data_IF_491968157654
#
_entry.id   IF_491968157654
#
_cell.length_a   1.000
_cell.length_b   1.000
_cell.length_c   1.000
_cell.angle_alpha   90.00
_cell.angle_beta   90.00
_cell.angle_gamma   90.00
#
_symmetry.space_group_name_H-M   'P 1'
#
loop_
_entity.id
_entity.type
_entity.pdbx_description
1 polymer ?
#
# COMPACT_ATOMS: atom_id res chain seq x y z
N UNK A 1 -9.53 -21.25 -19.04
CA UNK A 1 -8.44 -20.91 -18.26
C UNK A 1 -8.94 -21.16 -16.81
N UNK A 2 -8.48 -22.03 -15.94
CA UNK A 2 -8.96 -22.36 -14.56
C UNK A 2 -8.40 -21.33 -13.61
N UNK A 3 -9.13 -20.65 -12.39
CA UNK A 3 -8.64 -19.55 -11.61
C UNK A 3 -7.07 -20.02 -11.10
N UNK A 4 -7.13 -21.63 -10.53
CA UNK A 4 -5.61 -22.15 -9.99
C UNK A 4 -4.62 -21.89 -11.44
N UNK A 5 -4.79 -21.95 -12.22
CA UNK A 5 -3.88 -21.65 -13.62
C UNK A 5 -3.36 -20.41 -13.75
N UNK A 6 -3.70 -19.82 -12.65
CA UNK A 6 -3.64 -17.97 -12.98
C UNK A 6 -2.97 -17.67 -11.59
N UNK A 7 -2.50 -18.62 -10.66
CA UNK A 7 -1.81 -18.05 -9.00
C UNK A 7 -0.52 -19.05 -9.52
N UNK A 8 0.45 -17.88 -8.60
CA UNK A 8 1.71 -18.87 -8.14
C UNK A 8 1.31 -20.75 -7.93
N UNK A 9 2.11 -21.30 -8.15
CA UNK A 9 2.27 -22.97 -7.90
C UNK A 9 2.38 -22.50 -5.76
N UNK A 10 2.65 -21.84 -5.61
CA UNK A 10 2.84 -21.17 -4.17
C UNK A 10 2.91 -20.05 -3.76
N UNK A 11 2.01 -19.60 -2.35
CA UNK A 11 1.97 -18.18 -1.84
C UNK A 11 3.26 -17.94 -1.88
N UNK A 12 3.63 -16.31 -1.68
CA UNK A 12 4.65 -15.48 -1.90
C UNK A 12 5.29 -16.17 0.22
N UNK A 13 6.41 -16.77 0.27
CA UNK A 13 7.03 -16.51 1.67
C UNK A 13 7.38 -15.42 2.22
N UNK A 14 7.84 -14.24 0.90
CA UNK A 14 7.59 -12.68 1.89
C UNK A 14 7.23 -11.82 0.68
N UNK A 15 6.97 -10.50 1.55
CA UNK A 15 6.54 -9.66 0.60
C UNK A 15 7.46 -8.25 1.08
N UNK A 16 7.29 -7.39 0.21
CA UNK A 16 7.98 -5.90 0.96
C UNK A 16 6.44 -5.16 1.35
N UNK A 17 7.45 -4.42 2.32
CA UNK A 17 6.29 -3.80 2.78
C UNK A 17 6.99 -1.98 1.75
N UNK A 18 5.44 -1.64 1.12
CA UNK A 18 5.51 -0.58 0.59
C UNK A 18 4.99 0.31 1.42
N UNK A 19 6.01 1.33 2.12
CA UNK A 19 5.43 2.69 2.92
C UNK A 19 5.14 3.76 2.29
N UNK A 20 3.67 3.94 2.47
CA UNK A 20 3.31 5.36 1.72
C UNK A 20 3.79 6.47 2.16
N UNK A 21 4.18 7.74 1.78
CA UNK A 21 4.73 8.81 1.78
C UNK A 21 3.16 10.08 1.65
N UNK A 22 2.51 10.03 2.61
CA UNK A 22 1.47 11.21 2.58
C UNK A 22 1.84 12.59 1.97
N UNK A 23 0.76 13.40 1.91
CA UNK A 23 0.92 15.12 1.46
C UNK A 23 1.75 15.76 2.49
N UNK A 24 1.26 15.55 4.23
CA UNK A 24 1.75 15.86 5.17
C UNK A 24 3.01 14.83 6.38
N UNK A 25 3.36 13.83 6.08
CA UNK A 25 4.11 13.45 6.38
C UNK A 25 5.37 14.11 6.51
N UNK A 26 5.93 13.87 7.81
CA UNK A 26 7.32 14.47 7.83
C UNK A 26 8.55 13.63 7.16
N UNK A 27 9.36 13.90 6.66
CA UNK A 27 10.10 13.59 5.83
C UNK A 27 11.53 13.22 6.43
N UNK A 28 11.67 14.54 7.13
CA UNK A 28 13.19 14.29 8.44
C UNK A 28 12.60 14.36 9.86
N UNK A 29 13.37 13.80 10.65
CA UNK A 29 13.02 14.10 11.87
C UNK A 29 13.22 15.34 12.60
N UNK A 30 14.14 16.18 11.56
CA UNK A 30 13.92 18.08 12.28
C UNK A 30 12.94 18.43 11.62
N UNK A 31 11.81 18.22 10.62
CA UNK A 31 10.29 18.96 10.71
C UNK A 31 9.44 18.47 11.71
N UNK A 32 9.86 17.67 12.67
CA UNK A 32 8.76 17.29 13.61
C UNK A 32 8.92 18.57 15.02
N UNK A 33 7.94 19.52 14.99
CA UNK A 33 7.69 20.14 16.48
C UNK A 33 7.90 19.20 17.09
N UNK A 34 8.32 19.87 18.48
CA UNK A 34 8.71 19.26 19.55
C UNK A 34 7.30 18.90 20.45
N UNK A 35 6.02 19.35 20.26
CA UNK A 35 4.82 18.69 20.80
C UNK A 35 4.33 18.28 20.07
N UNK A 36 4.46 17.85 18.97
CA UNK A 36 3.93 16.82 17.98
C UNK A 36 4.67 15.67 17.80
N UNK A 37 6.00 15.65 19.02
CA UNK A 37 6.40 14.43 18.69
C UNK A 37 6.54 13.05 19.51
N UNK A 38 5.87 11.97 19.11
CA UNK A 38 5.50 10.85 20.31
C UNK A 38 6.76 10.43 20.72
N UNK A 39 6.47 9.95 21.77
CA UNK A 39 7.24 9.24 23.07
C UNK A 39 6.69 7.40 22.54
N UNK A 40 6.58 7.09 22.10
CA UNK A 40 5.85 5.49 21.82
C UNK A 40 6.97 4.59 21.14
N UNK A 41 7.81 5.14 21.37
CA UNK A 41 9.20 4.22 20.72
C UNK A 41 9.23 3.71 19.42
N UNK A 42 8.43 4.53 18.41
CA UNK A 42 7.99 4.28 17.14
C UNK A 42 8.60 5.35 16.00
N UNK A 43 9.44 4.90 15.03
CA UNK A 43 9.71 6.30 14.07
C UNK A 43 8.50 6.83 13.81
N UNK A 44 9.16 7.97 13.06
CA UNK A 44 7.80 8.81 12.77
C UNK A 44 8.18 9.92 11.40
N UNK A 45 9.06 9.87 11.02
CA UNK A 45 9.82 10.61 10.28
C UNK A 45 10.23 9.51 8.89
N UNK A 46 10.07 10.06 8.12
CA UNK A 46 10.47 8.94 6.73
C UNK A 46 11.92 8.29 7.08
N UNK A 47 12.40 9.29 7.12
CA UNK A 47 14.02 8.79 7.22
C UNK A 47 14.39 8.29 8.51
N UNK A 48 13.28 7.80 9.54
CA UNK A 48 13.24 7.31 10.63
C UNK A 48 13.29 5.85 10.13
N UNK A 49 11.90 5.64 9.36
CA UNK A 49 11.12 4.49 8.96
C UNK A 49 11.90 3.59 7.90
N UNK A 50 12.85 4.45 7.18
CA UNK A 50 13.67 3.89 6.07
C UNK A 50 15.04 3.29 7.05
N UNK A 51 15.20 4.09 7.71
CA UNK A 51 16.60 3.45 8.96
C UNK A 51 15.87 2.10 9.94
N UNK A 52 14.74 2.62 10.13
CA UNK A 52 14.49 1.49 11.38
C UNK A 52 14.03 0.07 10.60
N UNK A 53 13.16 0.10 9.57
CA UNK A 53 12.35 -0.88 8.78
C UNK A 53 13.45 -1.80 7.45
N UNK A 54 14.64 -0.85 7.16
CA UNK A 54 15.17 -1.24 5.87
C UNK A 54 14.47 -1.14 4.33
N UNK A 55 13.43 -0.29 4.78
CA UNK A 55 12.61 0.15 3.35
C UNK A 55 13.38 0.30 2.08
N UNK A 56 12.58 0.09 1.18
CA UNK A 56 13.02 0.00 -0.26
C UNK A 56 11.82 0.49 -1.21
N UNK A 57 10.68 -0.12 -0.62
CA UNK A 57 9.60 0.07 -1.83
C UNK A 57 8.69 1.70 -0.96
N UNK A 58 8.43 2.18 -1.61
CA UNK A 58 7.77 3.68 -1.10
C UNK A 58 6.05 3.82 -2.53
N UNK A 59 5.41 4.42 -1.84
CA UNK A 59 4.14 4.68 -2.47
C UNK A 59 4.13 6.31 -2.16
N UNK A 60 4.03 7.22 -3.19
CA UNK A 60 4.38 8.16 -3.14
C UNK A 60 2.89 8.77 -3.25
N UNK A 61 2.59 9.94 -2.17
CA UNK A 61 1.02 10.83 -2.90
C UNK A 61 1.39 12.07 -3.76
N UNK A 62 0.56 12.67 -4.31
CA UNK A 62 1.14 13.82 -5.30
C UNK A 62 -0.57 14.64 -5.37
N UNK A 63 -0.80 15.65 -5.04
CA UNK A 63 -2.23 16.72 -4.87
C UNK A 63 -2.79 16.94 -6.53
N UNK A 64 -1.72 17.33 -7.10
CA UNK A 64 -1.55 17.74 -8.40
C UNK A 64 -1.49 18.88 -9.29
N UNK A 65 -0.46 19.90 -8.12
CA UNK A 65 -0.12 20.76 -7.87
C UNK A 65 1.36 21.08 -7.59
N UNK A 66 1.35 21.62 -8.91
CA UNK A 66 3.14 22.19 -9.36
C UNK A 66 3.56 22.93 -8.24
N UNK A 67 3.12 23.89 -7.73
CA UNK A 67 3.82 24.09 -6.37
C UNK A 67 4.17 23.63 -5.35
N UNK A 68 3.09 22.71 -5.25
CA UNK A 68 3.64 21.82 -3.63
C UNK A 68 3.95 20.30 -3.96
N UNK A 69 4.20 20.09 -5.18
CA UNK A 69 4.09 18.42 -5.33
C UNK A 69 6.00 18.47 -5.76
N UNK A 70 6.06 19.49 -6.49
CA UNK A 70 7.49 19.42 -6.88
C UNK A 70 8.60 19.63 -6.32
N UNK A 71 8.57 20.91 -4.92
CA UNK A 71 9.53 20.96 -3.91
C UNK A 71 9.34 19.69 -2.76
N UNK A 72 7.82 18.99 -2.81
CA UNK A 72 8.25 17.70 -1.89
C UNK A 72 8.46 16.75 -2.35
N UNK A 73 8.34 16.53 -3.93
CA UNK A 73 9.14 15.64 -4.26
C UNK A 73 10.45 15.48 -4.46
N UNK A 74 10.80 16.90 -4.51
CA UNK A 74 12.27 16.79 -4.48
C UNK A 74 13.16 16.97 -3.57
N UNK A 75 12.69 16.58 -2.35
CA UNK A 75 13.05 16.37 -0.58
C UNK A 75 13.05 14.66 -0.64
N UNK A 76 11.70 13.81 -1.15
CA UNK A 76 11.05 13.02 -0.69
C UNK A 76 12.24 12.35 -1.56
N UNK A 77 12.72 12.20 -2.82
CA UNK A 77 13.80 11.75 -3.87
C UNK A 77 15.20 11.76 -3.12
N UNK A 78 15.68 13.12 -2.07
CA UNK A 78 16.66 13.15 -1.89
C UNK A 78 16.80 12.05 -0.55
N UNK A 79 15.47 12.31 0.02
CA UNK A 79 15.88 11.63 1.74
C UNK A 79 15.99 9.49 0.94
N UNK A 80 15.00 9.80 -0.20
CA UNK A 80 15.19 8.35 -0.50
C UNK A 80 16.39 7.55 -1.60
N UNK A 81 17.10 8.92 -1.66
CA UNK A 81 18.90 8.41 -1.83
C UNK A 81 19.90 8.54 -1.15
N UNK A 82 19.42 9.58 -0.13
CA UNK A 82 20.14 9.39 1.28
C UNK A 82 19.65 8.08 1.55
N UNK A 83 18.53 7.39 1.80
CA UNK A 83 18.35 6.50 3.01
C UNK A 83 18.67 5.38 2.54
N UNK A 84 18.51 4.81 1.16
CA UNK A 84 18.27 3.63 0.41
C UNK A 84 19.87 3.54 -0.67
N UNK A 85 20.78 3.37 -0.43
CA UNK A 85 21.72 3.36 -1.46
C UNK A 85 22.31 2.23 -1.63
N UNK A 86 21.34 1.08 -1.77
CA UNK A 86 21.34 -0.28 -2.82
C UNK A 86 19.92 -0.15 -3.44
N UNK A 87 19.00 1.30 -3.60
CA UNK A 87 18.30 1.91 -4.46
C UNK A 87 17.01 1.48 -3.91
N UNK A 88 16.23 2.31 -4.42
CA UNK A 88 14.70 2.25 -4.02
C UNK A 88 13.67 1.84 -5.04
N UNK A 89 12.20 1.86 -4.62
CA UNK A 89 11.38 1.18 -5.76
C UNK A 89 10.03 2.34 -5.68
N UNK A 90 9.55 3.07 -6.46
CA UNK A 90 8.06 3.80 -6.00
C UNK A 90 7.47 3.82 -6.84
N UNK A 91 5.94 4.04 -6.13
CA UNK A 91 4.43 4.29 -6.98
C UNK A 91 4.58 6.23 -7.28
N UNK A 92 4.16 6.71 -7.59
CA UNK A 92 3.37 7.81 -7.47
C UNK A 92 1.01 7.23 -7.37
N UNK A 93 1.20 7.95 -6.38
CA UNK A 93 -0.29 7.90 -6.17
C UNK A 93 -1.37 9.42 -6.46
N UNK A 94 -1.83 9.43 -7.55
CA UNK A 94 -2.54 10.66 -7.79
C UNK A 94 -4.06 10.62 -7.13
N UNK A 95 -4.58 9.95 -6.33
CA UNK A 95 -5.88 9.95 -5.60
C UNK A 95 -6.45 10.75 -6.33
N UNK A 96 -7.67 10.63 -7.33
CA UNK A 96 -8.39 11.33 -7.96
C UNK A 96 -8.43 12.84 -8.29
N UNK A 97 -6.96 13.66 -8.16
CA UNK A 97 -7.28 14.76 -7.95
C UNK A 97 -6.68 15.04 -9.99
N UNK A 98 -6.95 14.77 -10.84
CA UNK A 98 -7.34 15.00 -12.19
C UNK A 98 -8.50 14.95 -13.01
N UNK A 99 -8.99 15.90 -13.59
CA UNK A 99 -10.44 15.19 -14.42
C UNK A 99 -10.08 15.11 -15.79
N UNK A 100 -8.94 15.33 -16.69
CA UNK A 100 -8.72 14.94 -17.97
C UNK A 100 -6.95 13.88 -17.84
N UNK A 101 -7.01 12.94 -18.35
CA UNK A 101 -5.65 12.24 -18.67
C UNK A 101 -4.74 13.10 -19.15
N UNK A 102 -4.88 14.28 -20.48
CA UNK A 102 -4.19 14.95 -20.84
C UNK A 102 -3.51 15.99 -20.38
N UNK A 103 -4.21 16.56 -18.91
CA UNK A 103 -4.11 17.32 -18.21
C UNK A 103 -2.75 16.48 -17.40
N UNK A 104 -3.09 15.19 -16.78
CA UNK A 104 -2.57 14.60 -15.77
C UNK A 104 -0.93 14.10 -16.51
N UNK A 105 -1.18 13.59 -18.15
CA UNK A 105 0.09 13.75 -19.09
C UNK A 105 1.21 15.20 -18.81
N UNK A 106 0.39 16.06 -18.94
CA UNK A 106 1.44 17.41 -18.80
C UNK A 106 1.54 17.79 -17.65
N UNK A 107 1.15 17.23 -16.82
CA UNK A 107 1.94 17.80 -15.29
C UNK A 107 2.96 16.68 -14.95
N UNK A 108 2.61 15.28 -15.90
CA UNK A 108 3.88 14.38 -15.08
C UNK A 108 5.36 14.92 -16.18
N UNK A 109 4.87 15.51 -17.36
CA UNK A 109 5.81 15.41 -18.30
C UNK A 109 6.65 16.68 -17.20
N UNK A 110 5.78 17.88 -16.60
CA UNK A 110 6.59 18.51 -15.78
C UNK A 110 7.83 18.04 -15.05
N UNK A 111 6.93 17.23 -14.31
CA UNK A 111 7.85 16.01 -13.29
C UNK A 111 8.97 15.69 -14.22
N UNK A 112 9.04 14.67 -14.58
CA UNK A 112 9.74 14.20 -15.46
C UNK A 112 11.23 14.84 -16.11
N UNK A 113 10.72 16.48 -16.46
CA UNK A 113 11.80 17.15 -16.97
C UNK A 113 12.72 17.74 -15.72
N UNK A 114 11.78 17.55 -14.65
CA UNK A 114 13.18 17.98 -13.24
C UNK A 114 13.85 16.99 -12.79
N UNK A 115 15.23 17.36 -13.38
CA UNK A 115 16.64 16.77 -13.09
C UNK A 115 16.71 16.03 -11.95
N UNK A 116 16.10 17.35 -10.50
CA UNK A 116 16.19 16.68 -9.50
C UNK A 116 15.22 15.44 -8.80
N UNK A 117 14.48 15.20 -9.98
CA UNK A 117 13.54 13.80 -9.58
C UNK A 117 14.31 12.70 -10.64
N UNK A 118 15.06 12.89 -11.21
CA UNK A 118 15.53 11.99 -11.73
C UNK A 118 15.46 10.13 -11.06
N UNK A 119 16.00 10.17 -10.23
CA UNK A 119 16.38 9.10 -9.52
C UNK A 119 14.95 8.41 -8.58
N UNK A 120 13.71 9.19 -8.84
CA UNK A 120 12.43 8.68 -8.22
C UNK A 120 12.04 8.13 -10.08
N UNK A 121 12.02 9.17 -10.97
CA UNK A 121 11.75 8.05 -11.75
C UNK A 121 12.40 7.15 -12.74
N UNK A 122 13.58 6.99 -12.84
CA UNK A 122 14.34 5.82 -13.13
C UNK A 122 14.23 4.95 -11.81
N UNK A 123 13.28 4.82 -11.01
CA UNK A 123 12.79 3.71 -9.74
C UNK A 123 11.19 4.05 -9.87
N UNK A 124 10.44 4.66 -10.59
CA UNK A 124 9.10 4.56 -10.95
C UNK A 124 8.40 2.83 -11.86
N UNK A 125 7.82 2.36 -10.55
CA UNK A 125 6.74 1.50 -10.90
C UNK A 125 5.91 1.27 -11.68
N UNK A 126 4.78 2.53 -11.26
CA UNK A 126 3.57 2.98 -11.85
C UNK A 126 3.00 3.99 -11.32
N UNK A 127 2.00 4.49 -11.81
CA UNK A 127 1.04 5.54 -11.65
C UNK A 127 0.01 4.88 -11.28
N UNK A 128 -0.80 5.29 -9.86
CA UNK A 128 -2.66 4.51 -9.42
C UNK A 128 -3.01 6.07 -9.47
N UNK A 129 -4.43 5.69 -9.84
CA UNK A 129 -5.83 6.61 -9.95
C UNK A 129 -5.53 7.81 -10.10
N UNK A 130 -4.61 8.46 -11.30
CA UNK A 130 -4.59 10.11 -11.37
C UNK A 130 -5.72 10.83 -11.67
N UNK A 131 -6.48 9.86 -12.29
CA UNK A 131 -8.11 10.60 -12.53
C UNK A 131 -8.68 10.13 -11.50
N UNK A 132 -10.05 11.37 -11.30
CA UNK A 132 -11.08 11.25 -10.49
C UNK A 132 -12.43 9.86 -11.06
N UNK A 133 -12.90 9.06 -10.70
CA UNK A 133 -13.33 7.84 -11.31
C UNK A 133 -14.26 8.50 -12.22
N UNK A 134 -15.01 9.23 -11.82
CA UNK A 134 -15.63 9.64 -13.26
C UNK A 134 -15.71 9.96 -13.96
N UNK A 135 -14.25 10.01 -14.08
CA UNK A 135 -13.49 10.11 -15.79
C UNK A 135 -12.51 9.48 -15.89
N UNK A 136 -12.18 8.18 -15.48
CA UNK A 136 -11.00 7.60 -15.60
C UNK A 136 -11.53 6.02 -16.63
N UNK A 137 -13.10 6.30 -16.91
CA UNK A 137 -13.18 4.74 -18.05
C UNK A 137 -13.79 5.52 -19.20
N UNK A 138 -13.70 6.68 -19.36
CA UNK A 138 -14.13 7.22 -20.27
C UNK A 138 -13.41 7.19 -21.83
N UNK A 139 -14.06 7.06 -22.90
CA UNK A 139 -13.60 6.95 -24.11
C UNK A 139 -12.14 7.86 -24.46
N UNK A 140 -12.14 9.05 -24.50
CA UNK A 140 -11.16 9.56 -24.24
C UNK A 140 -10.06 9.81 -23.59
N UNK A 141 -9.76 8.39 -22.69
CA UNK A 141 -8.44 7.72 -22.20
C UNK A 141 -8.24 7.22 -23.15
N UNK A 142 -8.69 6.52 -23.43
CA UNK A 142 -7.73 5.61 -24.46
C UNK A 142 -6.98 6.00 -25.77
N UNK A 143 -7.28 7.26 -26.27
CA UNK A 143 -6.79 8.10 -27.09
C UNK A 143 -5.25 8.66 -26.46
N UNK A 144 -5.58 9.24 -25.43
CA UNK A 144 -4.11 9.81 -24.54
C UNK A 144 -2.86 8.34 -24.42
N UNK A 145 -3.66 7.46 -23.56
CA UNK A 145 -3.06 6.33 -23.60
C UNK A 145 -2.27 5.46 -24.87
N UNK A 146 -2.54 5.74 -25.97
CA UNK A 146 -2.10 5.06 -27.33
C UNK A 146 -1.68 5.93 -27.48
N UNK A 147 -1.14 7.22 -27.42
CA UNK A 147 -0.52 8.34 -27.86
C UNK A 147 0.63 8.45 -26.94
N UNK A 148 0.95 7.75 -25.78
CA UNK A 148 1.82 8.00 -24.78
C UNK A 148 2.54 6.54 -24.14
N UNK A 149 2.92 6.56 -25.09
CA UNK A 149 4.04 5.16 -25.36
C UNK A 149 5.19 4.68 -24.52
N UNK A 150 5.49 6.00 -24.23
CA UNK A 150 6.88 5.98 -23.44
C UNK A 150 6.35 6.91 -22.21
N UNK A 151 5.14 7.02 -21.74
CA UNK A 151 5.01 6.75 -20.54
C UNK A 151 4.51 5.67 -19.53
N UNK A 152 4.83 6.12 -18.37
CA UNK A 152 4.43 4.83 -17.28
C UNK A 152 3.26 3.64 -16.92
N UNK A 153 3.37 2.61 -16.90
CA UNK A 153 2.15 1.86 -16.79
C UNK A 153 1.31 2.55 -15.53
N UNK A 154 0.47 2.81 -16.10
CA UNK A 154 -0.80 3.93 -15.07
C UNK A 154 -2.21 2.42 -14.99
N UNK A 155 -2.79 2.51 -13.45
CA UNK A 155 -3.43 1.70 -12.90
C UNK A 155 -4.97 2.17 -12.21
N UNK A 156 -6.13 1.78 -12.49
CA UNK A 156 -7.14 2.15 -11.90
C UNK A 156 -7.00 1.58 -10.34
N UNK A 157 -7.55 2.22 -9.05
CA UNK A 157 -7.80 2.10 -8.25
C UNK A 157 -9.54 2.32 -7.63
N UNK A 158 -9.66 3.56 -6.78
CA UNK A 158 -10.95 4.06 -6.81
C UNK A 158 -12.35 3.97 -7.92
N UNK A 159 -11.36 3.95 -9.52
CA UNK A 159 -12.66 3.43 -10.36
C UNK A 159 -13.24 1.65 -10.53
N UNK A 160 -12.15 0.90 -10.10
CA UNK A 160 -12.26 -0.32 -9.52
C UNK A 160 -12.75 -0.64 -8.67
N UNK A 161 -14.63 -0.05 -8.83
CA UNK A 161 -15.96 -0.71 -7.85
C UNK A 161 -16.74 -1.72 -8.42
N UNK A 162 -16.38 -2.46 -9.48
CA UNK A 162 -17.54 -3.65 -10.11
C UNK A 162 -16.62 -4.68 -10.53
N UNK A 163 -16.83 -5.73 -11.35
CA UNK A 163 -16.64 -6.71 -11.94
C UNK A 163 -15.87 -6.66 -13.76
N UNK A 164 -16.60 -5.43 -14.01
CA UNK A 164 -16.74 -4.95 -15.52
C UNK A 164 -15.73 -3.68 -15.69
N UNK A 165 -15.18 -3.48 -14.64
CA UNK A 165 -14.42 -1.71 -14.45
C UNK A 165 -13.06 -2.53 -15.31
N UNK A 166 -12.09 -3.47 -14.54
CA UNK A 166 -10.79 -3.79 -14.72
C UNK A 166 -11.20 -4.50 -16.11
N UNK A 167 -11.71 -5.48 -16.77
CA UNK A 167 -12.57 -5.22 -17.92
C UNK A 167 -11.82 -4.57 -19.38
N UNK A 168 -13.06 -2.63 -19.03
CA UNK A 168 -13.38 -1.61 -19.09
C UNK A 168 -12.02 -0.71 -19.19
N UNK A 169 -11.35 -0.87 -18.72
CA UNK A 169 -10.04 -0.02 -17.87
C UNK A 169 -8.63 -1.00 -18.86
N UNK A 170 -8.81 -1.88 -19.02
CA UNK A 170 -7.92 -2.65 -19.92
C UNK A 170 -7.99 -2.52 -21.71
N UNK A 171 -9.39 -2.09 -21.95
CA UNK A 171 -10.00 -2.26 -23.28
C UNK A 171 -9.07 -0.52 -23.38
N UNK A 172 -9.42 0.06 -22.49
CA UNK A 172 -8.85 1.64 -22.50
C UNK A 172 -7.41 1.92 -22.62
N UNK A 173 -6.33 0.59 -22.54
CA UNK A 173 -4.89 1.01 -22.46
C UNK A 173 -3.95 0.88 -21.24
N UNK A 174 -5.02 0.83 -20.06
CA UNK A 174 -4.83 1.07 -18.43
C UNK A 174 -3.49 -0.51 -18.53
N UNK A 175 -2.93 -0.65 -17.20
CA UNK A 175 -1.77 -1.35 -17.12
C UNK A 175 -2.50 -2.23 -15.91
N UNK A 176 -3.43 -2.14 -15.18
CA UNK A 176 -4.38 -2.95 -14.47
C UNK A 176 -4.98 -2.44 -13.24
N UNK A 177 -4.88 -2.95 -12.15
CA UNK A 177 -5.25 -2.82 -10.98
C UNK A 177 -5.33 -2.64 -9.32
N UNK A 178 -5.31 -1.90 -8.37
CA UNK A 178 -5.02 -2.91 -7.17
C UNK A 178 -6.01 -3.27 -6.46
N UNK A 179 -5.73 -5.03 -5.98
CA UNK A 179 -6.15 -5.26 -4.43
C UNK A 179 -6.21 -4.84 -3.60
N UNK A 180 -7.36 -4.71 -3.10
CA UNK A 180 -8.02 -4.41 -1.93
C UNK A 180 -9.34 -5.64 -1.20
N UNK A 181 -8.89 -6.39 0.24
CA UNK A 181 -9.84 -7.23 0.47
C UNK A 181 -10.87 -6.84 0.83
N UNK A 182 -11.40 -5.20 1.01
CA UNK A 182 -13.13 -4.71 1.20
C UNK A 182 -13.26 -4.67 -0.63
N UNK A 183 -12.68 -4.59 -1.32
CA UNK A 183 -13.73 -4.32 -2.60
C UNK A 183 -13.68 -6.23 -2.97
N UNK A 184 -13.24 -7.14 -2.49
CA UNK A 184 -13.71 -8.48 -2.34
C UNK A 184 -13.09 -9.61 -2.95
N UNK A 185 -12.30 -10.65 -2.09
CA UNK A 185 -11.36 -11.88 -2.72
C UNK A 185 -11.21 -11.99 -3.96
N UNK A 186 -12.40 -12.73 -4.01
CA UNK A 186 -13.32 -13.03 -5.04
C UNK A 186 -12.66 -12.11 -6.36
N UNK A 187 -12.99 -10.84 -6.45
CA UNK A 187 -12.73 -10.11 -7.44
C UNK A 187 -11.10 -9.99 -7.69
N UNK A 188 -10.64 -9.49 -6.70
CA UNK A 188 -8.79 -9.97 -6.57
C UNK A 188 -8.53 -11.29 -7.66
N UNK A 189 -9.21 -12.20 -7.25
CA UNK A 189 -8.59 -13.54 -7.97
C UNK A 189 -9.23 -13.47 -9.23
N UNK A 190 -10.02 -12.63 -9.95
CA UNK A 190 -11.22 -12.68 -10.72
C UNK A 190 -9.81 -11.57 -12.10
N UNK A 191 -9.77 -10.48 -11.07
CA UNK A 191 -8.93 -9.49 -11.72
C UNK A 191 -7.06 -10.10 -11.92
N UNK A 192 -6.64 -10.79 -11.06
CA UNK A 192 -5.69 -11.79 -11.25
C UNK A 192 -5.66 -12.62 -13.27
N UNK A 193 -6.65 -13.15 -12.81
CA UNK A 193 -6.92 -13.84 -13.62
C UNK A 193 -6.76 -13.53 -15.15
N UNK A 194 -7.95 -12.09 -14.75
CA UNK A 194 -8.02 -11.33 -16.18
C UNK A 194 -6.46 -10.78 -16.86
N UNK A 195 -6.06 -10.24 -16.15
CA UNK A 195 -4.60 -9.76 -16.31
C UNK A 195 -4.01 -10.64 -17.03
N UNK A 196 -3.70 -11.70 -16.43
CA UNK A 196 -2.90 -12.94 -16.81
C UNK A 196 -3.14 -13.33 -18.59
N UNK A 197 -4.53 -13.47 -18.30
CA UNK A 197 -5.05 -13.76 -19.65
C UNK A 197 -5.29 -12.75 -20.94
N UNK A 198 -5.07 -11.30 -20.05
CA UNK A 198 -4.89 -10.45 -21.43
C UNK A 198 -2.76 -9.93 -21.65
N UNK A 199 -2.31 -10.62 -21.05
CA UNK A 199 -1.11 -9.65 -20.99
C UNK A 199 -0.20 -9.91 -22.07
N UNK A 200 -0.66 -11.23 -22.68
CA UNK A 200 0.04 -10.89 -24.27
C UNK A 200 -0.79 -10.25 -24.98
N UNK A 201 -1.41 -9.97 -25.04
CA UNK A 201 -2.10 -8.28 -25.92
C UNK A 201 -1.60 -7.50 -25.35
N UNK A 202 -1.31 -6.71 -24.37
CA UNK A 202 -0.69 -5.86 -23.48
C UNK A 202 0.47 -4.91 -24.15
N UNK A 203 -0.15 -3.43 -24.35
CA UNK A 203 1.70 -3.34 -24.76
C UNK A 203 2.25 -2.82 -23.40
N UNK A 204 2.35 -2.78 -22.55
CA UNK A 204 2.50 -2.78 -20.98
C UNK A 204 2.46 -4.21 -20.29
N UNK A 205 3.35 -4.44 -19.30
CA UNK A 205 3.33 -5.46 -18.19
C UNK A 205 1.76 -5.13 -17.42
N UNK A 206 1.21 -6.65 -17.46
CA UNK A 206 -0.15 -6.56 -16.33
C UNK A 206 0.62 -6.23 -14.93
N UNK A 207 -0.34 -5.10 -14.41
CA UNK A 207 0.04 -4.15 -12.68
C UNK A 207 -0.65 -4.82 -12.00
N UNK A 208 -0.68 -6.21 -10.83
CA UNK A 208 -1.81 -6.06 -10.05
C UNK A 208 -1.12 -5.78 -8.61
N UNK A 209 -1.45 -4.12 -8.29
CA UNK A 209 -0.79 -3.81 -7.03
C UNK A 209 -1.37 -4.24 -6.00
N UNK A 210 -1.42 -4.44 -4.97
CA UNK A 210 -2.60 -4.08 -3.27
C UNK A 210 -2.22 -3.06 -2.53
N UNK A 211 -3.10 -2.93 -1.53
CA UNK A 211 -3.38 -2.22 -0.63
C UNK A 211 -3.93 -2.45 0.50
N UNK A 212 -2.99 -2.09 1.95
CA UNK A 212 -3.88 -2.24 3.49
C UNK A 212 -5.23 -1.78 3.46
N UNK A 213 -5.75 -0.31 2.99
CA UNK A 213 -6.34 0.64 4.22
C UNK A 213 -5.96 0.98 5.56
N UNK A 214 -4.23 0.88 5.98
CA UNK A 214 -4.25 0.98 6.77
C UNK A 214 -4.71 -0.15 7.89
N UNK A 215 -5.35 -1.47 7.67
CA UNK A 215 -5.04 -2.28 8.23
C UNK A 215 -4.52 -2.82 9.22
N UNK A 216 -4.73 -2.77 10.34
CA UNK A 216 -3.84 -3.42 11.84
C UNK A 216 -4.04 -4.74 12.12
N UNK A 217 -3.57 -5.32 12.22
CA UNK A 217 -3.60 -7.07 13.40
C UNK A 217 -4.62 -7.22 14.72
N UNK A 218 -5.38 -8.00 14.94
CA UNK A 218 -4.50 -9.51 14.16
C UNK A 218 -5.54 -10.06 13.21
N UNK A 219 -6.71 -9.65 12.67
CA UNK A 219 -7.00 -10.63 11.83
C UNK A 219 -7.27 -9.90 10.28
N UNK A 220 -7.55 -8.39 10.53
CA UNK A 220 -7.40 -7.91 8.86
C UNK A 220 -6.41 -8.15 8.06
N UNK A 221 -5.04 -7.32 8.50
CA UNK A 221 -4.30 -7.26 8.55
C UNK A 221 -3.30 -8.82 7.82
N UNK A 222 -3.85 -9.61 8.44
CA UNK A 222 -3.44 -11.33 8.53
C UNK A 222 -3.77 -12.08 7.07
N UNK A 223 -5.17 -11.43 7.26
CA UNK A 223 -6.24 -11.95 5.71
C UNK A 223 -5.63 -11.22 4.69
N UNK A 224 -5.50 -10.11 4.43
CA UNK A 224 -4.69 -9.36 3.41
C UNK A 224 -3.35 -9.53 3.03
N UNK A 225 -2.79 -9.83 3.92
CA UNK A 225 -0.99 -11.07 3.65
C UNK A 225 -1.09 -11.73 3.02
N UNK A 226 -2.40 -12.78 3.30
CA UNK A 226 -2.64 -13.93 2.90
C UNK A 226 -2.85 -13.84 1.18
N UNK A 227 -4.11 -12.98 1.28
CA UNK A 227 -4.67 -13.75 -0.63
C UNK A 227 -3.39 -12.77 -0.93
N UNK A 228 -2.65 -11.69 -0.66
CA UNK A 228 -1.47 -10.51 -1.39
C UNK A 228 -0.42 -12.02 -1.80
N UNK A 229 -0.27 -12.75 -1.25
CA UNK A 229 0.85 -13.60 -0.81
C UNK A 229 0.34 -14.79 -2.09
N UNK A 230 -0.91 -15.28 -2.11
CA UNK A 230 -1.56 -16.11 -2.44
C UNK A 230 -2.15 -15.39 -4.16
N UNK A 231 -2.46 -13.85 -4.54
CA UNK A 231 -1.66 -13.43 -5.67
C UNK A 231 -0.60 -13.00 -6.23
N UNK A 232 0.54 -13.45 -5.80
CA UNK A 232 1.75 -13.23 -6.12
C UNK A 232 2.31 -11.84 -6.28
N UNK A 233 1.39 -10.89 -5.06
CA UNK A 233 2.01 -9.92 -5.71
C UNK A 233 3.20 -9.49 -4.26
N UNK A 234 4.38 -8.82 -5.27
CA UNK A 234 5.48 -8.69 -4.50
C UNK A 234 6.00 -8.15 -3.41
N UNK A 235 4.96 -6.82 -3.23
CA UNK A 235 4.96 -5.63 -2.36
C UNK A 235 3.67 -5.01 -2.84
N UNK A 236 3.55 -4.80 -1.32
CA UNK A 236 2.02 -4.38 -0.92
C UNK A 236 2.59 -3.09 0.05
N UNK A 237 1.25 -1.63 -0.27
CA UNK A 237 1.05 -0.98 0.44
C UNK A 237 0.48 -1.50 2.06
N UNK A 238 2.01 -0.81 3.25
CA UNK A 238 1.75 -1.17 4.65
C UNK A 238 1.85 0.35 5.40
N UNK A 239 0.87 0.74 6.13
CA UNK A 239 1.02 1.54 6.77
C UNK A 239 0.38 2.01 8.47
N UNK A 240 -0.61 0.84 8.17
CA UNK A 240 -0.91 0.55 9.92
C UNK A 240 0.02 0.42 11.15
N UNK A 241 1.20 -0.15 10.68
CA UNK A 241 2.17 -0.23 11.41
C UNK A 241 2.55 1.58 12.29
N UNK A 242 2.38 2.25 11.00
CA UNK A 242 3.00 3.51 11.49
C UNK A 242 2.19 4.68 11.97
N UNK A 243 1.08 4.55 11.59
CA UNK A 243 0.36 4.98 12.44
C UNK A 243 -1.09 4.23 13.69
N UNK A 244 -0.10 3.43 14.07
CA UNK A 244 -0.58 2.62 15.21
C UNK A 244 0.39 2.03 15.87
N UNK A 245 0.39 1.73 17.04
CA UNK A 245 1.18 1.56 18.37
C UNK A 245 0.81 0.04 18.07
N UNK A 246 1.40 -0.97 17.23
CA UNK A 246 1.57 -2.10 16.77
C UNK A 246 0.13 -2.95 17.53
N UNK A 247 -0.04 -3.83 18.41
CA UNK A 247 -1.33 -4.42 18.72
C UNK A 247 -1.93 -3.77 20.70
N UNK A 248 -1.03 -2.59 20.25
CA UNK A 248 -0.71 -2.43 21.59
C UNK A 248 -2.48 -1.75 22.34
N UNK A 249 -3.21 -1.75 21.30
CA UNK A 249 -4.87 -1.38 21.53
C UNK A 249 -4.98 -2.86 22.34
N UNK A 250 -4.91 -3.76 22.27
CA UNK A 250 -5.22 -5.31 22.49
C UNK A 250 -4.82 -5.36 23.28
N UNK A 251 -5.31 -6.34 24.37
CA UNK A 251 -5.13 -6.67 25.52
C UNK A 251 -4.29 -8.22 25.47
N UNK A 252 -2.98 -7.76 26.20
CA UNK A 252 -2.02 -8.21 26.87
C UNK A 252 -2.02 -10.01 25.96
N UNK A 253 -2.99 -10.85 26.55
CA UNK A 253 -3.52 -11.99 26.03
C UNK A 253 -3.52 -12.41 24.26
N UNK A 254 -4.32 -11.28 23.31
CA UNK A 254 -4.04 -11.36 22.60
C UNK A 254 -2.89 -10.76 22.18
N UNK A 255 -2.20 -10.16 21.85
CA UNK A 255 -0.71 -9.97 21.85
C UNK A 255 -0.14 -11.31 21.85
N UNK A 256 -0.23 -11.91 23.36
CA UNK A 256 0.66 -13.22 23.33
C UNK A 256 0.42 -14.35 22.27
N UNK A 257 -0.99 -14.04 21.72
CA UNK A 257 -1.28 -15.00 21.42
C UNK A 257 -1.26 -14.87 19.84
N UNK A 258 -0.95 -13.60 19.07
CA UNK A 258 -0.60 -13.48 18.13
C UNK A 258 1.17 -13.91 17.61
N UNK A 259 2.04 -13.45 19.13
CA UNK A 259 3.03 -13.06 18.93
C UNK A 259 3.67 -14.62 18.69
N UNK A 260 2.80 -15.61 19.21
CA UNK A 260 2.50 -17.38 19.11
C UNK A 260 2.35 -17.77 17.97
N UNK A 261 1.13 -17.52 17.56
CA UNK A 261 1.03 -18.10 16.38
C UNK A 261 1.39 -17.53 14.93
N UNK A 262 1.94 -16.23 14.97
CA UNK A 262 2.34 -15.56 14.31
C UNK A 262 3.73 -15.08 14.45
N UNK A 263 4.73 -15.91 14.59
CA UNK A 263 6.18 -16.00 14.83
C UNK A 263 6.61 -15.49 13.47
N UNK A 264 7.46 -14.72 13.43
CA UNK A 264 8.67 -14.13 12.44
C UNK A 264 7.71 -13.44 11.72
N UNK A 265 6.36 -12.84 11.40
CA UNK A 265 5.89 -11.63 11.38
C UNK A 265 5.69 -10.53 12.22
N UNK A 266 5.63 -11.19 13.57
CA UNK A 266 5.38 -10.27 14.93
C UNK A 266 6.13 -10.47 15.64
N UNK A 267 7.14 -9.31 16.44
CA UNK A 267 7.40 -9.60 17.47
C UNK A 267 7.07 -8.58 18.73
N UNK A 268 7.97 -8.99 19.54
CA UNK A 268 7.59 -7.92 21.41
C UNK A 268 8.63 -7.13 20.49
N UNK A 269 8.15 -5.62 21.21
CA UNK A 269 8.98 -4.46 20.90
C UNK A 269 9.40 -4.03 22.20
N UNK A 270 10.47 -3.28 22.72
CA UNK A 270 11.28 -3.06 23.41
C UNK A 270 10.60 -2.49 24.78
N UNK A 271 8.93 -2.02 24.50
CA UNK A 271 8.48 -0.94 25.11
C UNK A 271 7.01 -2.21 25.44
N UNK A 272 7.19 -3.61 25.66
CA UNK A 272 6.23 -4.67 25.30
C UNK A 272 5.06 -4.99 24.45
N UNK A 273 4.42 -4.27 23.73
CA UNK A 273 3.60 -4.65 23.04
C UNK A 273 4.08 -4.90 21.85
N UNK A 274 3.36 -5.92 20.80
CA UNK A 274 3.06 -6.95 19.94
C UNK A 274 3.28 -5.88 18.54
N UNK A 275 4.00 -6.00 17.63
CA UNK A 275 4.63 -4.80 16.31
C UNK A 275 4.63 -6.08 15.56
N UNK A 276 5.00 -5.35 14.04
CA UNK A 276 5.30 -6.35 12.67
C UNK A 276 6.85 -6.10 12.81
N UNK A 277 7.59 -7.24 12.46
CA UNK A 277 8.46 -7.27 12.51
C UNK A 277 9.18 -7.14 11.04
N UNK A 278 9.39 -5.98 10.13
CA UNK A 278 9.99 -5.62 9.05
C UNK A 278 11.07 -5.47 9.31
N UNK A 279 12.06 -6.37 8.90
CA UNK A 279 13.68 -6.55 8.51
C UNK A 279 13.96 -6.64 6.99
N UNK A 280 14.78 -5.55 6.77
CA UNK A 280 15.23 -5.17 5.52
C UNK A 280 14.35 -4.94 4.59
N UNK A 281 12.86 -4.29 4.84
CA UNK A 281 12.09 -3.88 4.19
C UNK A 281 11.10 -5.18 3.66
N UNK A 282 10.94 -6.04 4.59
CA UNK A 282 10.33 -7.20 3.76
C UNK A 282 9.78 -7.61 5.05
N UNK A 283 8.35 -8.73 4.82
CA UNK A 283 7.37 -9.39 6.05
C UNK A 283 7.73 -10.37 5.53
N UNK A 284 7.84 -11.67 6.46
CA UNK A 284 7.64 -12.96 6.44
C UNK A 284 6.76 -13.15 6.57
N UNK A 285 6.01 -14.27 5.85
CA UNK A 285 4.76 -14.40 5.37
C UNK A 285 4.31 -16.10 5.55
N UNK A 286 5.44 -16.64 6.30
CA UNK A 286 5.51 -18.36 6.37
C UNK A 286 4.76 -18.72 7.61
N UNK A 287 4.87 -17.98 8.73
CA UNK A 287 3.06 -18.07 9.64
C UNK A 287 1.69 -17.70 8.69
N UNK A 288 1.65 -16.97 8.31
CA UNK A 288 0.27 -16.49 7.93
C UNK A 288 -0.41 -17.72 6.27
N UNK A 289 0.94 -18.41 5.68
CA UNK A 289 0.80 -18.67 4.48
C UNK A 289 0.05 -20.43 5.48
N UNK A 290 1.02 -20.57 6.64
CA UNK A 290 0.64 -21.96 7.13
C UNK A 290 -0.90 -21.73 8.06
N UNK A 291 -1.50 -21.07 7.87
CA UNK A 291 -2.54 -20.84 9.20
C UNK A 291 -3.85 -20.56 7.77
N UNK A 292 -5.14 -21.22 8.29
CA UNK A 292 -6.34 -20.90 7.65
C UNK A 292 -6.89 -19.92 7.20
N UNK A 293 -6.83 -19.47 6.17
CA UNK A 293 -6.82 -17.56 5.50
C UNK A 293 -5.77 -17.03 6.36
N UNK A 294 -4.26 -17.06 6.36
CA UNK A 294 -3.97 -16.06 6.91
C UNK A 294 -3.89 -16.05 9.01
N UNK A 295 -5.18 -16.73 9.49
CA UNK A 295 -5.21 -16.48 11.08
C UNK A 295 -5.27 -17.53 11.84
N UNK A 296 -4.43 -17.26 12.67
CA UNK A 296 -4.25 -18.91 13.50
C UNK A 296 -4.81 -18.50 14.91
N UNK A 297 -5.47 -17.28 15.30
CA UNK A 297 -5.82 -16.93 16.43
C UNK A 297 -7.43 -17.32 16.42
N UNK A 298 -7.87 -17.10 17.64
CA UNK A 298 -9.75 -17.51 17.19
C UNK A 298 -9.60 -15.73 18.72
N UNK A 299 -10.01 -15.10 17.56
CA UNK A 299 -10.99 -14.05 18.45
C UNK A 299 -12.10 -14.34 19.67
N UNK A 300 -12.07 -14.67 21.02
CA UNK A 300 -13.15 -14.56 21.79
C UNK A 300 -14.24 -13.19 21.95
N UNK A 301 -14.93 -13.31 21.37
CA UNK A 301 -16.27 -11.96 21.52
C UNK A 301 -15.95 -11.65 23.21
N UNK A 302 -16.29 -12.91 23.45
CA UNK A 302 -16.83 -12.75 25.62
C UNK A 302 -15.25 -11.99 26.22
N UNK A 303 -14.29 -11.55 25.47
CA UNK A 303 -13.46 -11.05 26.37
C UNK A 303 -13.60 -9.49 26.14
N UNK A 304 -14.58 -9.13 24.98
CA UNK A 304 -14.73 -7.69 24.72
C UNK A 304 -15.74 -6.72 25.26
N UNK A 305 -15.77 -5.79 26.02
CA UNK A 305 -16.66 -5.13 26.88
C UNK A 305 -17.62 -4.73 25.12
N UNK A 306 -19.44 -4.99 25.29
CA UNK A 306 -20.06 -4.68 24.17
C UNK A 306 -19.72 -3.16 24.25
N UNK A 307 -19.73 -2.27 22.74
CA UNK A 307 -19.75 -0.99 22.45
C UNK A 307 -20.91 -0.35 23.04
N UNK A 308 -22.19 -0.47 23.43
CA UNK A 308 -22.71 -0.14 24.07
C UNK A 308 -22.92 0.03 25.85
N UNK A 309 -22.24 -0.77 26.38
CA UNK A 309 -22.19 -1.11 27.55
C UNK A 309 -20.02 -0.10 27.61
N UNK A 310 -19.76 -0.11 27.35
CA UNK A 310 -18.57 0.44 27.38
C UNK A 310 -18.76 1.81 27.29
N UNK A 311 -19.61 2.64 25.75
CA UNK A 311 -20.71 3.77 25.84
C UNK A 311 -21.35 4.43 27.15
N UNK A 312 -21.80 3.60 27.24
CA UNK A 312 -22.60 3.95 28.74
C UNK A 312 -21.44 3.75 30.03
N UNK A 313 -20.76 3.10 30.10
CA UNK A 313 -19.56 2.92 31.15
C UNK A 313 -19.10 4.42 31.49
N UNK A 314 -19.27 5.20 29.88
CA UNK A 314 -18.02 6.37 30.46
C UNK A 314 -17.21 6.16 29.42
N UNK A 315 -16.80 5.06 28.44
CA UNK A 315 -15.36 4.64 27.63
C UNK A 315 -15.85 5.94 26.79
N UNK A 316 -16.27 6.96 26.05
CA UNK A 316 -15.42 7.90 25.48
C UNK A 316 -15.43 9.73 26.26
N UNK A 317 -15.26 9.15 27.40
CA UNK A 317 -14.56 10.28 28.10
C UNK A 317 -13.12 10.04 28.22
N UNK A 318 -12.77 8.30 28.34
CA UNK A 318 -11.55 8.06 28.46
C UNK A 318 -10.81 8.38 27.71
N UNK A 319 -11.12 8.67 26.59
CA UNK A 319 -10.14 9.20 24.83
C UNK A 319 -10.27 10.71 24.54
N UNK A 320 -10.49 11.28 25.43
CA UNK A 320 -10.61 13.10 26.06
C UNK A 320 -9.47 13.24 26.63
#
# INVERSE_FOLDING_TARGET
MRVAGCLPESPLSNVAARHTVGLGDPLRTSEIPGDERLDDGLPQALDECIRSYGLRWFKIKICGREETDIPRLREITRVLAEGCPRGFQATLDGNEQFQSLADFREFYRLLHADKALAPLFDSLVFIEQPLHRDHALRDDVASVLEAWKDGPGIIIDEADGSLDDLPRALDLGYSGTSHKNCKGIVKGLANSALLQKRAAFMTRAPILSAEDLANVGPVALLQDLAMVAALGIPHVERNGHHYFRGLGMHSPGVQEEVLRAHAGLYRRHERGFAALDIRDGLLDLASVNSAPFGCAIQLDPARFTPLDAWVKGGGLAELG
#
